data_IF_256876316322
#
_entry.id   IF_256876316322
#
_cell.length_a   1.000
_cell.length_b   1.000
_cell.length_c   1.000
_cell.angle_alpha   90.00
_cell.angle_beta   90.00
_cell.angle_gamma   90.00
#
_symmetry.space_group_name_H-M   'P 1'
#
loop_
_entity.id
_entity.type
_entity.pdbx_description
1 polymer ?
#
# COMPACT_ATOMS: atom_id res chain seq x y z
N UNK A 1 24.61 -45.09 -17.66
CA UNK A 1 25.93 -46.26 -17.44
C UNK A 1 25.11 -47.32 -16.61
N UNK A 2 24.85 -48.77 -17.16
CA UNK A 2 25.40 -49.24 -18.27
C UNK A 2 24.38 -49.77 -19.35
N UNK A 3 24.45 -49.41 -20.86
CA UNK A 3 24.34 -50.18 -22.05
C UNK A 3 25.46 -51.07 -22.23
N UNK A 4 24.59 -52.49 -22.45
CA UNK A 4 25.53 -53.46 -22.67
C UNK A 4 24.56 -55.00 -22.93
N UNK A 5 23.57 -55.15 -23.12
CA UNK A 5 23.28 -57.00 -24.37
C UNK A 5 22.03 -56.18 -25.14
N UNK A 6 22.38 -56.10 -25.93
CA UNK A 6 21.58 -55.63 -27.27
C UNK A 6 20.24 -56.47 -27.52
N UNK A 7 18.89 -56.63 -27.09
CA UNK A 7 18.10 -57.17 -27.41
C UNK A 7 17.73 -57.31 -29.06
N UNK A 8 17.11 -58.33 -29.53
CA UNK A 8 17.69 -58.74 -31.24
C UNK A 8 16.45 -58.14 -32.09
N UNK A 9 15.86 -57.82 -33.33
CA UNK A 9 15.74 -56.79 -33.81
C UNK A 9 13.85 -57.43 -33.91
N UNK A 10 12.93 -57.36 -33.34
CA UNK A 10 11.35 -57.56 -32.79
C UNK A 10 10.90 -57.81 -31.28
N UNK A 11 11.68 -57.79 -30.78
CA UNK A 11 11.32 -57.85 -29.08
C UNK A 11 11.06 -56.29 -28.73
N UNK A 12 11.14 -55.09 -28.95
CA UNK A 12 10.83 -54.36 -28.17
C UNK A 12 9.76 -53.10 -28.35
N UNK A 13 8.43 -54.10 -28.80
CA UNK A 13 7.12 -53.63 -28.87
C UNK A 13 6.01 -54.62 -27.94
N UNK A 14 5.87 -54.33 -26.37
CA UNK A 14 4.48 -55.12 -25.63
C UNK A 14 3.49 -54.13 -25.32
N UNK A 15 2.44 -54.35 -26.06
CA UNK A 15 1.25 -54.17 -26.00
C UNK A 15 0.65 -53.56 -24.33
N UNK A 16 0.14 -52.73 -24.31
CA UNK A 16 -0.63 -52.37 -22.66
C UNK A 16 -1.68 -53.10 -23.04
N UNK A 17 -2.26 -53.91 -21.91
CA UNK A 17 -3.35 -54.74 -21.22
C UNK A 17 -4.40 -53.98 -21.22
N UNK A 18 -5.23 -54.47 -22.46
CA UNK A 18 -6.74 -54.36 -22.73
C UNK A 18 -7.83 -54.41 -21.54
N UNK A 19 -7.99 -53.37 -20.83
CA UNK A 19 -9.22 -53.30 -19.96
C UNK A 19 -10.29 -53.51 -20.54
N UNK A 20 -11.05 -55.03 -20.45
CA UNK A 20 -12.18 -55.53 -20.22
C UNK A 20 -12.66 -56.06 -21.33
N UNK A 21 -12.82 -57.69 -21.11
CA UNK A 21 -14.18 -58.37 -21.67
C UNK A 21 -14.15 -60.11 -21.37
N UNK A 22 -14.89 -59.71 -19.65
CA UNK A 22 -15.04 -60.68 -18.88
C UNK A 22 -16.47 -59.92 -18.07
N UNK A 23 -17.50 -61.19 -18.57
CA UNK A 23 -18.75 -60.27 -18.74
C UNK A 23 -19.44 -59.96 -17.23
N UNK A 24 -19.39 -58.73 -16.46
CA UNK A 24 -20.62 -58.51 -16.16
C UNK A 24 -22.20 -58.05 -16.20
N UNK A 25 -22.66 -58.31 -15.85
CA UNK A 25 -24.61 -58.51 -16.37
C UNK A 25 -24.70 -56.78 -15.89
N UNK A 26 -25.06 -56.34 -16.95
CA UNK A 26 -25.71 -54.48 -16.73
C UNK A 26 -26.49 -54.69 -17.06
N UNK A 27 -27.61 -55.66 -16.74
CA UNK A 27 -28.56 -55.34 -16.40
C UNK A 27 -29.33 -55.54 -14.54
N UNK A 28 -28.43 -55.60 -13.63
CA UNK A 28 -28.22 -55.86 -12.70
C UNK A 28 -28.02 -54.19 -11.99
N UNK A 29 -27.47 -53.77 -12.11
CA UNK A 29 -26.76 -51.94 -11.91
C UNK A 29 -27.75 -50.61 -11.87
N UNK A 30 -28.53 -51.50 -12.65
CA UNK A 30 -29.47 -50.08 -13.26
C UNK A 30 -30.51 -49.75 -12.15
N UNK A 31 -30.80 -50.62 -11.09
CA UNK A 31 -31.90 -50.32 -10.39
C UNK A 31 -30.82 -49.33 -8.67
N UNK A 32 -30.17 -49.08 -8.29
CA UNK A 32 -29.46 -48.52 -7.32
C UNK A 32 -28.65 -47.13 -7.80
N UNK A 33 -29.17 -46.25 -8.21
CA UNK A 33 -28.92 -44.87 -8.73
C UNK A 33 -29.77 -44.50 -8.90
N UNK A 34 -31.01 -44.40 -8.49
CA UNK A 34 -31.63 -43.01 -8.40
C UNK A 34 -31.07 -41.76 -7.26
N UNK A 35 -29.84 -41.45 -7.54
CA UNK A 35 -29.49 -40.64 -6.49
C UNK A 35 -28.94 -39.25 -8.02
N UNK A 36 -29.83 -38.31 -8.07
CA UNK A 36 -28.94 -37.51 -8.78
C UNK A 36 -28.07 -36.45 -8.40
N UNK A 37 -26.99 -36.83 -8.71
CA UNK A 37 -25.99 -35.66 -8.57
C UNK A 37 -26.23 -34.75 -9.51
N UNK A 38 -27.20 -33.95 -9.26
CA UNK A 38 -27.88 -32.55 -10.02
C UNK A 38 -26.06 -31.58 -10.28
N UNK A 39 -25.10 -32.47 -11.56
CA UNK A 39 -24.42 -31.28 -11.37
C UNK A 39 -24.85 -29.89 -11.47
N UNK A 40 -23.86 -28.98 -11.36
CA UNK A 40 -24.33 -27.22 -11.40
C UNK A 40 -24.42 -26.78 -12.97
N UNK A 41 -25.69 -26.22 -12.77
CA UNK A 41 -26.31 -25.82 -13.97
C UNK A 41 -25.06 -25.09 -14.48
N UNK A 42 -25.32 -25.02 -16.10
CA UNK A 42 -24.28 -23.72 -17.00
C UNK A 42 -24.29 -22.47 -16.29
N UNK A 43 -25.55 -22.01 -15.84
CA UNK A 43 -25.44 -20.64 -15.63
C UNK A 43 -25.28 -20.51 -14.38
N UNK A 44 -25.09 -21.25 -13.40
CA UNK A 44 -24.19 -21.20 -12.30
C UNK A 44 -22.66 -21.12 -11.89
N UNK A 45 -22.78 -21.84 -13.13
CA UNK A 45 -21.06 -21.93 -13.15
C UNK A 45 -20.66 -20.27 -14.60
N UNK A 46 -21.64 -19.76 -14.70
CA UNK A 46 -21.13 -18.39 -15.77
C UNK A 46 -21.55 -17.46 -14.40
N UNK A 47 -21.86 -17.94 -13.82
CA UNK A 47 -22.46 -17.03 -12.60
C UNK A 47 -21.29 -16.61 -11.84
N UNK A 48 -20.40 -17.61 -11.55
CA UNK A 48 -19.28 -17.53 -10.50
C UNK A 48 -18.46 -17.28 -11.54
N UNK A 49 -18.22 -17.47 -12.37
CA UNK A 49 -17.43 -16.80 -13.76
C UNK A 49 -17.11 -15.79 -13.71
N UNK A 50 -18.46 -14.58 -13.63
CA UNK A 50 -19.33 -13.67 -13.41
C UNK A 50 -18.22 -13.18 -12.56
N UNK A 51 -18.64 -13.48 -11.28
CA UNK A 51 -18.15 -13.09 -9.94
C UNK A 51 -16.56 -12.48 -9.74
N UNK A 52 -16.25 -13.88 -10.11
CA UNK A 52 -14.46 -13.89 -10.39
C UNK A 52 -14.16 -12.96 -11.03
N UNK A 53 -14.68 -12.28 -12.20
CA UNK A 53 -14.27 -11.20 -13.16
C UNK A 53 -14.78 -9.93 -12.23
N UNK A 54 -16.02 -10.05 -11.51
CA UNK A 54 -16.20 -8.39 -10.53
C UNK A 54 -14.57 -8.27 -10.01
N UNK A 55 -14.72 -9.80 -9.10
CA UNK A 55 -13.35 -9.58 -8.10
C UNK A 55 -12.12 -8.88 -8.90
N UNK A 56 -11.51 -9.50 -9.80
CA UNK A 56 -10.31 -8.85 -10.53
C UNK A 56 -10.69 -7.30 -11.05
N UNK A 57 -12.40 -6.89 -11.52
CA UNK A 57 -12.10 -6.01 -12.26
C UNK A 57 -12.14 -4.79 -10.95
N UNK A 58 -12.40 -5.05 -9.75
CA UNK A 58 -12.21 -4.09 -8.35
C UNK A 58 -10.97 -3.85 -7.99
N UNK A 59 -9.73 -5.23 -8.25
CA UNK A 59 -8.75 -5.76 -8.16
C UNK A 59 -8.02 -4.32 -8.74
N UNK A 60 -8.46 -4.46 -10.40
CA UNK A 60 -7.48 -3.42 -11.34
C UNK A 60 -7.78 -2.16 -11.15
N UNK A 61 -9.23 -1.71 -11.34
CA UNK A 61 -9.91 -0.59 -11.74
C UNK A 61 -10.58 0.32 -10.49
N UNK A 62 -10.64 -0.73 -9.57
CA UNK A 62 -11.16 0.11 -8.11
C UNK A 62 -10.93 1.44 -7.94
N UNK A 63 -9.50 2.03 -7.61
CA UNK A 63 -8.99 3.17 -7.69
C UNK A 63 -9.07 3.99 -8.41
N UNK A 64 -9.94 4.04 -9.61
CA UNK A 64 -10.73 5.05 -10.34
C UNK A 64 -11.49 5.39 -10.03
N UNK A 65 -12.32 4.87 -9.13
CA UNK A 65 -13.97 5.47 -8.43
C UNK A 65 -13.91 5.81 -7.03
N UNK A 66 -12.21 5.68 -6.42
CA UNK A 66 -11.85 5.92 -4.99
C UNK A 66 -12.33 7.43 -4.52
N UNK A 67 -12.55 7.37 -3.36
CA UNK A 67 -12.97 8.92 -2.79
C UNK A 67 -11.89 9.75 -2.06
N UNK A 68 -10.54 9.89 -3.04
CA UNK A 68 -9.56 10.92 -2.47
C UNK A 68 -9.85 12.12 -2.62
N UNK A 69 -10.72 12.78 -3.15
CA UNK A 69 -10.49 14.35 -2.72
C UNK A 69 -11.08 14.64 -1.81
N UNK A 70 -10.82 14.94 -0.77
CA UNK A 70 -11.06 15.64 0.25
C UNK A 70 -11.89 17.75 -0.44
N UNK A 71 -11.27 17.65 -1.19
CA UNK A 71 -12.33 19.01 -1.79
C UNK A 71 -13.43 18.77 -2.55
N UNK A 72 -13.68 17.63 -2.94
CA UNK A 72 -14.80 17.02 -4.26
C UNK A 72 -14.69 17.97 -5.25
N UNK A 73 -13.77 18.49 -5.89
CA UNK A 73 -13.64 19.25 -7.24
C UNK A 73 -13.01 18.21 -8.08
N UNK A 74 -12.27 17.36 -8.06
CA UNK A 74 -11.69 16.53 -9.05
C UNK A 74 -12.37 16.54 -10.12
N UNK A 75 -13.50 16.00 -9.85
CA UNK A 75 -14.45 15.65 -11.09
C UNK A 75 -14.47 17.26 -12.22
N UNK A 76 -13.94 18.12 -12.03
CA UNK A 76 -14.50 19.06 -13.05
C UNK A 76 -13.63 18.75 -14.31
N UNK A 77 -12.64 17.64 -14.06
CA UNK A 77 -11.00 17.99 -14.93
C UNK A 77 -10.92 16.29 -15.44
N UNK A 78 -11.35 15.39 -14.79
CA UNK A 78 -11.59 13.63 -14.81
C UNK A 78 -12.31 13.15 -15.17
N UNK A 79 -12.86 12.18 -15.74
CA UNK A 79 -13.49 11.34 -16.52
C UNK A 79 -14.22 10.81 -15.42
N UNK A 80 -15.00 11.11 -14.79
CA UNK A 80 -16.31 10.69 -13.31
C UNK A 80 -16.83 9.02 -14.16
N UNK A 81 -16.65 9.09 -15.05
CA UNK A 81 -17.09 7.51 -15.75
C UNK A 81 -16.74 6.61 -14.89
N UNK A 82 -17.99 6.20 -14.16
CA UNK A 82 -17.77 4.32 -13.36
C UNK A 82 -17.43 3.52 -14.67
N UNK A 83 -16.37 2.67 -14.50
CA UNK A 83 -16.08 1.61 -15.83
C UNK A 83 -17.08 0.82 -15.36
N UNK A 84 -17.47 0.27 -16.71
CA UNK A 84 -18.42 -0.45 -17.10
C UNK A 84 -18.67 -2.07 -16.25
N UNK A 85 -16.86 -2.46 -16.26
CA UNK A 85 -16.96 -3.24 -15.13
C UNK A 85 -16.91 -3.48 -14.19
N UNK A 86 -17.22 -2.47 -13.57
CA UNK A 86 -17.49 -2.60 -12.19
C UNK A 86 -19.10 -2.40 -11.85
N UNK A 87 -19.81 -2.13 -12.44
CA UNK A 87 -21.24 -2.44 -12.83
C UNK A 87 -21.50 -3.52 -13.19
N UNK A 88 -22.68 -4.68 -12.43
CA UNK A 88 -23.46 -5.95 -12.66
C UNK A 88 -23.65 -5.97 -13.50
N UNK A 89 -24.29 -4.86 -14.24
CA UNK A 89 -25.25 -5.18 -15.46
C UNK A 89 -23.87 -5.69 -16.84
N UNK A 90 -22.97 -5.12 -16.75
CA UNK A 90 -22.25 -5.78 -17.22
C UNK A 90 -21.66 -7.38 -17.53
N UNK A 91 -21.99 -7.65 -16.44
CA UNK A 91 -22.19 -9.76 -16.18
C UNK A 91 -23.18 -10.13 -15.89
N UNK A 92 -24.52 -9.19 -16.76
CA UNK A 92 -25.34 -10.17 -16.71
C UNK A 92 -25.81 -10.45 -15.15
N UNK A 93 -25.71 -9.75 -14.26
CA UNK A 93 -26.51 -10.49 -12.83
C UNK A 93 -26.98 -9.16 -12.10
N UNK A 94 -28.19 -9.43 -11.15
CA UNK A 94 -28.84 -8.35 -11.31
C UNK A 94 -29.28 -8.41 -9.56
N UNK A 95 -30.61 -7.56 -9.50
CA UNK A 95 -30.87 -7.48 -7.99
C UNK A 95 -31.20 -9.21 -7.56
N UNK A 96 -32.12 -10.20 -7.82
CA UNK A 96 -31.86 -11.08 -7.86
C UNK A 96 -31.08 -12.22 -7.57
N UNK A 97 -29.87 -11.94 -7.82
CA UNK A 97 -28.60 -12.35 -7.89
C UNK A 97 -27.74 -12.12 -6.53
N UNK A 98 -28.13 -10.83 -5.99
CA UNK A 98 -27.31 -10.44 -4.72
C UNK A 98 -27.59 -11.05 -3.34
N UNK A 99 -28.37 -11.73 -3.33
CA UNK A 99 -28.73 -12.82 -2.18
C UNK A 99 -28.14 -14.44 -2.03
N UNK A 100 -27.96 -14.82 -3.41
CA UNK A 100 -27.26 -16.08 -3.69
C UNK A 100 -25.50 -15.94 -3.51
N UNK A 101 -25.24 -17.19 -2.76
CA UNK A 101 -24.06 -17.45 -2.36
C UNK A 101 -22.96 -17.90 -3.25
N UNK A 102 -21.67 -17.09 -3.17
CA UNK A 102 -20.66 -18.17 -4.06
C UNK A 102 -19.42 -18.55 -3.53
N UNK A 103 -18.79 -18.88 -4.15
CA UNK A 103 -17.74 -19.69 -3.43
C UNK A 103 -16.36 -18.64 -4.37
N UNK A 104 -15.37 -18.26 -3.13
CA UNK A 104 -14.56 -17.56 -3.50
C UNK A 104 -13.42 -18.27 -4.22
N UNK A 105 -12.96 -16.86 -5.35
CA UNK A 105 -11.68 -17.69 -5.73
C UNK A 105 -10.48 -17.46 -4.69
N UNK A 106 -9.37 -18.49 -4.88
CA UNK A 106 -7.98 -18.29 -4.02
C UNK A 106 -7.48 -16.84 -4.08
N UNK A 107 -7.79 -16.12 -5.12
CA UNK A 107 -6.97 -14.73 -5.56
C UNK A 107 -7.52 -13.72 -5.08
N UNK A 108 -8.45 -13.94 -3.87
CA UNK A 108 -9.07 -13.04 -3.22
C UNK A 108 -9.00 -13.69 -1.80
N UNK A 109 -8.58 -12.55 -0.59
CA UNK A 109 -8.90 -12.54 0.80
C UNK A 109 -9.72 -12.09 1.68
N UNK A 110 -11.02 -11.04 0.76
CA UNK A 110 -11.88 -10.68 1.27
C UNK A 110 -12.70 -11.36 2.00
N UNK A 111 -12.89 -12.96 2.00
CA UNK A 111 -13.57 -13.73 3.16
C UNK A 111 -13.07 -13.78 4.48
N UNK A 112 -12.00 -13.57 4.59
CA UNK A 112 -10.87 -14.17 6.07
C UNK A 112 -11.10 -15.34 5.92
N UNK A 113 -11.49 -15.82 6.88
CA UNK A 113 -12.14 -17.31 7.23
C UNK A 113 -13.03 -17.78 6.37
N UNK A 114 -13.68 -17.37 5.70
CA UNK A 114 -14.86 -17.35 5.18
C UNK A 114 -14.99 -17.99 3.32
N UNK A 115 -15.19 -19.34 2.85
CA UNK A 115 -14.92 -19.53 1.45
C UNK A 115 -15.87 -19.04 0.72
N UNK A 116 -17.34 -18.82 1.49
CA UNK A 116 -18.18 -18.35 0.34
C UNK A 116 -18.65 -17.26 1.60
N UNK A 117 -19.28 -16.39 0.33
CA UNK A 117 -20.23 -15.22 0.72
C UNK A 117 -21.23 -14.86 0.02
N UNK A 118 -21.99 -14.08 0.14
CA UNK A 118 -22.77 -13.45 -0.94
C UNK A 118 -22.88 -12.72 -1.77
N UNK A 119 -23.63 -12.60 -3.08
CA UNK A 119 -23.07 -11.16 -3.79
C UNK A 119 -22.57 -9.78 -3.50
N UNK A 120 -24.31 -9.76 -2.70
CA UNK A 120 -23.60 -8.38 -1.75
C UNK A 120 -22.50 -8.17 -1.03
N UNK A 121 -22.64 -9.36 -0.02
CA UNK A 121 -21.68 -9.08 0.48
C UNK A 121 -19.83 -8.89 0.19
N UNK A 122 -19.73 -10.33 -1.48
CA UNK A 122 -18.66 -10.21 -1.77
C UNK A 122 -18.48 -8.27 -2.31
N UNK A 123 -19.54 -7.75 -3.01
CA UNK A 123 -19.61 -6.45 -3.94
C UNK A 123 -19.21 -4.78 -2.73
N UNK A 124 -20.05 -5.03 -1.30
CA UNK A 124 -19.89 -4.64 -0.16
C UNK A 124 -18.08 -4.39 0.42
N UNK A 125 -17.25 -5.55 0.54
CA UNK A 125 -16.05 -5.65 0.77
C UNK A 125 -15.32 -5.08 -0.08
N UNK A 126 -15.42 -5.35 -1.59
CA UNK A 126 -14.28 -4.75 -2.49
C UNK A 126 -14.29 -3.40 -2.47
N UNK A 127 -15.34 -2.81 -2.26
CA UNK A 127 -15.70 -1.19 -2.38
C UNK A 127 -15.47 -0.33 -0.86
N UNK A 128 -15.73 -1.45 -0.03
CA UNK A 128 -14.79 -0.67 1.44
C UNK A 128 -13.15 -1.24 1.45
N UNK A 129 -12.87 -1.76 -0.05
CA UNK A 129 -11.10 -2.14 0.20
C UNK A 129 -10.62 -1.12 -0.63
N UNK A 130 -11.07 -1.14 -2.27
CA UNK A 130 -10.75 -0.33 -3.48
C UNK A 130 -11.31 0.78 -3.27
N UNK A 131 -12.47 1.57 -3.24
CA UNK A 131 -13.20 2.51 -3.56
C UNK A 131 -13.61 3.43 -2.27
N UNK A 132 -13.06 3.52 -1.04
CA UNK A 132 -13.45 4.62 -0.32
C UNK A 132 -11.90 5.21 -0.51
N UNK A 133 -11.63 5.80 0.71
CA UNK A 133 -10.34 6.81 1.34
C UNK A 133 -8.88 5.84 0.61
N UNK A 134 -9.13 5.26 -0.01
CA UNK A 134 -7.62 4.52 -0.51
C UNK A 134 -7.70 3.70 -1.92
N UNK A 135 -6.84 4.78 -2.78
CA UNK A 135 -7.18 3.96 -3.87
C UNK A 135 -5.69 2.97 -4.08
N UNK A 136 -5.87 1.58 -4.42
CA UNK A 136 -4.62 0.84 -4.29
C UNK A 136 -4.22 0.47 -5.63
N UNK A 137 -3.24 0.74 -6.43
CA UNK A 137 -3.08 -0.01 -7.84
C UNK A 137 -1.80 -0.24 -7.45
N UNK A 138 -1.87 -2.03 -7.74
CA UNK A 138 -0.87 -2.91 -7.57
C UNK A 138 -1.03 -3.98 -8.83
N UNK A 139 -1.61 -3.73 -9.28
CA UNK A 139 -1.95 -4.55 -10.86
C UNK A 139 -0.83 -4.74 -11.81
N UNK A 140 0.33 -3.90 -11.84
CA UNK A 140 0.89 -3.20 -12.77
C UNK A 140 1.97 -4.14 -12.38
N UNK A 141 2.15 -5.33 -11.06
CA UNK A 141 3.32 -5.36 -10.49
C UNK A 141 3.61 -6.88 -11.18
N UNK A 142 4.50 -7.46 -12.04
CA UNK A 142 4.50 -8.70 -12.32
C UNK A 142 5.00 -10.36 -11.44
N UNK A 143 4.96 -9.85 -10.30
CA UNK A 143 5.06 -11.10 -9.25
C UNK A 143 4.38 -11.22 -7.79
N UNK A 144 3.53 -12.52 -8.25
CA UNK A 144 2.23 -12.90 -7.98
C UNK A 144 2.46 -12.81 -6.69
N UNK A 145 3.09 -13.48 -6.09
CA UNK A 145 3.85 -12.91 -4.14
C UNK A 145 3.28 -11.72 -3.77
N UNK A 146 4.22 -10.48 -4.70
CA UNK A 146 4.02 -9.22 -3.91
C UNK A 146 2.84 -8.92 -4.27
N UNK A 147 1.56 -9.30 -5.42
CA UNK A 147 0.11 -8.59 -5.52
C UNK A 147 -0.71 -9.39 -4.86
N UNK A 148 -0.04 -10.56 -4.06
CA UNK A 148 -1.03 -11.90 -3.29
C UNK A 148 -0.69 -11.12 -1.96
N UNK A 149 0.68 -10.74 -1.52
CA UNK A 149 0.67 -9.93 0.27
C UNK A 149 0.05 -8.41 -0.07
N UNK A 150 0.16 -7.70 -0.96
CA UNK A 150 -1.01 -6.46 -0.99
C UNK A 150 -2.24 -7.05 -1.18
N UNK A 151 -3.05 -8.04 -1.78
CA UNK A 151 -4.15 -8.59 -0.97
C UNK A 151 -4.73 -8.87 0.19
N UNK A 152 -3.61 -9.83 0.67
CA UNK A 152 -3.90 -10.40 2.21
C UNK A 152 -3.53 -9.19 2.97
N UNK A 153 -2.98 -8.06 2.92
CA UNK A 153 -3.11 -6.78 3.69
C UNK A 153 -4.06 -6.00 3.63
N UNK A 154 -5.00 -6.07 2.64
CA UNK A 154 -6.14 -4.77 1.92
C UNK A 154 -7.57 -5.30 2.62
N UNK A 155 -7.66 -6.71 1.82
CA UNK A 155 -9.00 -7.32 1.64
C UNK A 155 -8.96 -8.08 2.85
N UNK A 156 -8.23 -8.39 3.89
CA UNK A 156 -8.57 -9.36 4.67
C UNK A 156 -9.42 -8.52 6.34
N UNK A 157 -10.64 -8.71 6.40
CA UNK A 157 -11.71 -8.06 7.18
C UNK A 157 -11.06 -7.60 8.59
N UNK A 158 -10.60 -6.07 8.70
CA UNK A 158 -10.46 -5.74 10.01
C UNK A 158 -8.97 -5.58 9.60
N UNK A 159 -7.98 -5.49 8.64
CA UNK A 159 -6.83 -5.06 8.26
C UNK A 159 -6.86 -3.78 8.70
N UNK A 160 -7.62 -2.49 8.75
CA UNK A 160 -7.37 -1.66 8.64
C UNK A 160 -7.98 -0.66 9.57
N UNK A 161 -8.62 -1.29 10.91
CA UNK A 161 -9.06 -1.27 12.07
C UNK A 161 -7.66 -0.52 12.79
N UNK A 162 -8.58 0.91 13.33
CA UNK A 162 -7.01 1.56 14.12
C UNK A 162 -7.85 1.05 15.60
N UNK A 163 -7.10 0.82 16.45
CA UNK A 163 -7.09 0.77 17.96
C UNK A 163 -7.42 2.58 18.80
N UNK A 164 -8.28 2.49 19.73
CA UNK A 164 -8.52 3.93 20.36
C UNK A 164 -7.11 4.56 20.81
N UNK A 165 -5.98 3.80 21.02
CA UNK A 165 -4.97 4.61 21.69
C UNK A 165 -4.05 4.89 20.62
N UNK A 166 -4.23 4.06 19.33
CA UNK A 166 -3.62 4.89 17.52
C UNK A 166 -4.52 5.93 17.25
N UNK A 167 -5.72 5.78 17.22
CA UNK A 167 -6.87 7.25 17.03
C UNK A 167 -6.11 8.35 17.67
N UNK A 168 -5.99 8.21 18.94
CA UNK A 168 -5.97 9.48 20.18
C UNK A 168 -4.24 9.69 19.60
N UNK A 169 -3.22 8.96 19.43
CA UNK A 169 -1.73 9.23 18.75
C UNK A 169 -2.09 10.18 17.58
N UNK A 170 -2.66 9.30 16.91
CA UNK A 170 -2.71 10.07 15.47
C UNK A 170 -3.44 11.74 15.64
N UNK A 171 -4.71 11.80 16.54
CA UNK A 171 -5.02 13.03 16.73
C UNK A 171 -4.27 13.90 17.22
N UNK A 172 -3.62 13.70 18.20
CA UNK A 172 -2.38 14.32 19.13
C UNK A 172 -1.33 14.93 18.16
N UNK A 173 -0.70 14.31 17.23
CA UNK A 173 -0.08 14.74 16.02
C UNK A 173 -0.46 15.33 15.36
N UNK A 174 -1.29 15.60 15.06
CA UNK A 174 -2.54 16.46 14.05
C UNK A 174 -2.43 17.77 14.41
N UNK A 175 -2.96 17.53 15.64
CA UNK A 175 -2.87 18.44 16.80
C UNK A 175 -1.91 19.50 16.63
N UNK A 176 -0.84 18.79 16.92
CA UNK A 176 0.71 19.44 17.04
C UNK A 176 0.77 20.09 15.87
N UNK A 177 0.76 19.61 14.55
CA UNK A 177 1.03 20.56 13.16
C UNK A 177 0.14 21.02 12.89
N UNK A 178 -0.72 21.23 13.37
CA UNK A 178 -1.80 22.68 12.82
C UNK A 178 -1.89 23.45 13.79
N UNK A 179 -1.81 23.23 15.45
CA UNK A 179 -1.18 24.28 16.22
C UNK A 179 0.43 24.94 16.09
N UNK A 180 1.30 24.39 15.29
CA UNK A 180 2.56 25.11 15.31
C UNK A 180 2.37 25.92 13.95
N UNK A 181 1.72 25.43 12.44
CA UNK A 181 1.34 26.17 11.51
C UNK A 181 0.37 27.65 11.95
N UNK A 182 -0.77 27.56 13.01
CA UNK A 182 -1.59 28.14 13.07
C UNK A 182 -0.74 29.39 14.05
N UNK A 183 0.59 29.12 14.91
CA UNK A 183 1.03 29.52 15.90
C UNK A 183 2.43 30.65 14.99
N UNK A 184 2.97 29.99 13.75
CA UNK A 184 4.17 30.46 12.96
C UNK A 184 2.95 31.47 12.13
N UNK A 185 1.81 31.49 11.69
CA UNK A 185 0.79 32.59 10.98
C UNK A 185 0.57 33.45 11.50
N UNK A 186 0.25 33.26 12.98
CA UNK A 186 -0.09 34.45 13.99
C UNK A 186 1.25 35.02 14.20
N UNK A 187 2.50 34.47 14.31
CA UNK A 187 3.78 35.05 14.76
C UNK A 187 3.96 35.92 13.92
N UNK A 188 4.53 35.50 13.01
CA UNK A 188 4.89 36.54 11.41
C UNK A 188 3.68 35.75 10.39
N UNK A 189 3.14 37.21 10.31
CA UNK A 189 1.75 37.11 9.43
C UNK A 189 2.62 37.74 8.23
N UNK A 190 3.87 37.83 7.86
CA UNK A 190 4.22 38.55 6.38
C UNK A 190 5.87 37.71 5.77
N UNK A 191 5.68 36.62 7.02
CA UNK A 191 7.13 36.38 6.52
C UNK A 191 6.30 34.69 5.53
N UNK A 192 7.48 34.49 4.74
CA UNK A 192 7.00 33.66 3.54
C UNK A 192 7.79 32.30 4.50
N UNK A 193 6.54 31.21 4.65
CA UNK A 193 7.13 29.66 5.57
C UNK A 193 6.99 28.60 4.94
N UNK A 194 6.28 28.65 3.77
CA UNK A 194 5.38 27.43 3.26
C UNK A 194 4.63 26.43 3.97
N UNK A 195 3.93 26.91 4.32
CA UNK A 195 2.97 26.03 5.52
C UNK A 195 2.42 24.57 5.38
N UNK A 196 1.95 23.97 5.72
CA UNK A 196 1.34 22.91 5.55
C UNK A 196 0.15 22.40 5.75
N UNK A 197 -0.63 23.76 5.69
CA UNK A 197 -1.93 23.84 5.95
C UNK A 197 -2.94 22.96 4.48
N UNK A 198 -3.79 22.40 4.87
CA UNK A 198 -4.66 21.29 3.83
C UNK A 198 -3.85 19.51 4.29
N UNK A 199 -2.65 19.83 4.95
CA UNK A 199 -1.64 18.77 4.33
C UNK A 199 -0.60 17.95 5.74
N UNK A 200 -1.49 18.69 6.44
CA UNK A 200 -1.21 18.24 8.12
C UNK A 200 -1.14 16.86 8.60
N UNK A 201 -1.92 15.71 7.63
CA UNK A 201 -1.59 14.53 7.91
C UNK A 201 -0.17 14.35 7.28
N UNK A 202 0.48 14.64 6.64
CA UNK A 202 1.80 14.06 6.11
C UNK A 202 2.61 14.22 7.71
N UNK A 203 2.57 14.59 8.82
CA UNK A 203 3.03 14.60 9.87
C UNK A 203 2.49 13.53 10.72
N UNK A 204 1.64 13.03 10.99
CA UNK A 204 1.32 11.65 11.67
C UNK A 204 1.42 10.33 10.42
N UNK A 205 1.58 10.30 9.29
CA UNK A 205 1.70 9.61 8.33
C UNK A 205 3.43 9.42 8.19
N UNK A 206 3.98 10.37 8.60
CA UNK A 206 5.74 10.15 8.07
C UNK A 206 6.18 9.35 9.68
N UNK A 207 5.40 10.18 10.62
CA UNK A 207 6.04 9.20 11.78
C UNK A 207 5.29 7.73 11.98
N UNK A 208 4.01 7.62 11.17
CA UNK A 208 3.67 6.10 11.41
C UNK A 208 4.75 5.37 10.81
N UNK A 209 5.53 5.80 9.73
CA UNK A 209 6.57 5.38 8.75
C UNK A 209 7.68 5.27 9.61
N UNK A 210 8.05 6.18 10.31
CA UNK A 210 9.60 6.06 10.94
C UNK A 210 9.29 5.02 11.98
N UNK A 211 8.02 5.18 13.13
CA UNK A 211 7.74 4.19 14.12
C UNK A 211 7.81 2.68 13.75
N UNK A 212 6.74 2.07 12.48
CA UNK A 212 6.56 1.05 11.39
C UNK A 212 8.02 0.88 11.55
N UNK A 213 8.78 1.43 10.77
CA UNK A 213 9.89 0.98 10.13
C UNK A 213 11.59 0.69 11.51
N UNK A 214 11.16 1.72 11.91
CA UNK A 214 11.91 1.43 13.39
C UNK A 214 11.76 0.20 14.26
N UNK A 215 10.27 -0.69 14.28
CA UNK A 215 9.68 -1.85 14.99
C UNK A 215 10.68 -2.72 14.27
N UNK A 216 10.57 -2.93 12.53
CA UNK A 216 11.19 -3.94 12.21
C UNK A 216 12.98 -3.72 11.71
N UNK A 217 13.50 -2.59 13.10
CA UNK A 217 14.95 -2.78 12.68
C UNK A 217 15.88 -1.43 11.86
N UNK A 218 14.87 -0.74 11.00
CA UNK A 218 15.33 0.41 10.92
C UNK A 218 16.05 1.40 11.76
N UNK A 219 17.62 2.17 11.83
CA UNK A 219 18.31 2.88 12.70
C UNK A 219 18.52 4.41 12.30
N UNK A 220 18.17 4.41 11.12
CA UNK A 220 18.77 5.81 10.26
C UNK A 220 17.54 6.15 8.92
N UNK A 221 17.45 7.43 9.04
CA UNK A 221 16.43 7.89 8.57
C UNK A 221 17.37 9.05 7.92
N UNK A 222 17.08 8.70 6.11
CA UNK A 222 17.51 10.03 5.77
C UNK A 222 16.08 10.93 4.43
N UNK A 223 16.38 11.98 4.77
CA UNK A 223 14.65 12.98 4.32
C UNK A 223 14.88 13.73 3.43
N UNK A 224 14.58 13.60 2.22
CA UNK A 224 14.63 14.83 0.97
C UNK A 224 12.95 14.72 1.13
N UNK A 225 13.22 16.45 1.25
CA UNK A 225 11.95 16.84 1.52
C UNK A 225 12.09 18.61 0.55
N UNK A 226 10.52 18.84 -0.62
CA UNK A 226 10.84 20.10 -0.66
C UNK A 226 10.16 21.57 0.09
N UNK A 227 10.31 22.40 0.28
CA UNK A 227 10.46 23.77 1.01
C UNK A 227 8.60 23.40 1.80
N UNK A 228 7.57 22.92 0.99
CA UNK A 228 6.13 23.06 1.52
C UNK A 228 6.23 21.78 3.02
N UNK A 229 5.91 22.36 4.37
CA UNK A 229 5.52 22.08 5.61
C UNK A 229 7.07 21.70 5.78
N UNK A 230 8.32 22.13 5.62
CA UNK A 230 9.30 21.51 6.04
C UNK A 230 10.03 22.07 7.09
N UNK A 231 9.55 22.92 8.20
CA UNK A 231 9.90 23.79 9.28
C UNK A 231 9.06 22.93 10.02
N UNK A 232 8.04 22.34 9.69
CA UNK A 232 6.93 21.42 10.47
C UNK A 232 7.27 20.47 10.61
N UNK A 233 8.06 19.34 9.69
CA UNK A 233 8.30 18.79 9.52
C UNK A 233 9.76 18.16 10.59
N UNK A 234 10.66 19.48 10.56
CA UNK A 234 12.13 20.03 11.23
C UNK A 234 11.46 19.76 12.63
N UNK A 235 10.82 20.64 13.08
CA UNK A 235 9.55 20.66 14.62
C UNK A 235 8.73 19.73 15.40
N UNK A 236 8.30 18.79 14.27
CA UNK A 236 7.38 17.42 14.63
C UNK A 236 7.74 16.31 14.37
N UNK A 237 8.71 16.25 13.70
CA UNK A 237 9.31 14.67 13.15
C UNK A 237 10.61 14.77 13.83
N UNK A 238 11.89 15.55 13.42
CA UNK A 238 12.83 15.77 13.71
C UNK A 238 13.19 16.11 15.12
N UNK A 239 12.08 17.02 16.01
CA UNK A 239 12.39 17.54 17.21
C UNK A 239 13.55 18.42 16.68
N UNK A 240 13.65 19.45 16.07
CA UNK A 240 14.97 20.29 16.26
C UNK A 240 14.50 21.43 17.09
N UNK A 241 15.20 21.69 17.82
CA UNK A 241 14.69 22.91 19.20
C UNK A 241 13.86 24.08 18.61
N UNK A 242 12.45 24.57 19.39
CA UNK A 242 11.95 25.62 18.60
C UNK A 242 12.49 26.88 18.60
N UNK A 243 13.28 27.60 19.60
CA UNK A 243 14.48 28.37 19.57
C UNK A 243 14.99 28.46 18.18
N UNK A 244 15.94 27.38 18.09
CA UNK A 244 16.58 27.20 17.21
C UNK A 244 16.00 27.39 15.20
N UNK A 245 14.63 27.13 15.62
CA UNK A 245 13.67 27.54 14.22
C UNK A 245 13.01 29.05 14.24
N UNK A 246 12.90 28.91 15.67
CA UNK A 246 12.20 30.48 15.82
C UNK A 246 13.62 31.74 15.26
N UNK A 247 14.23 31.39 16.19
CA UNK A 247 16.13 32.61 15.72
C UNK A 247 15.99 33.02 14.18
N UNK A 248 15.93 31.49 13.23
CA UNK A 248 15.74 31.73 11.69
C UNK A 248 14.57 33.36 11.16
N UNK A 249 13.86 33.39 12.02
CA UNK A 249 13.00 34.01 11.29
C UNK A 249 13.05 35.78 12.22
N UNK A 250 14.37 35.93 12.64
CA UNK A 250 14.84 37.29 13.18
C UNK A 250 15.74 37.54 12.35
N UNK A 251 15.66 38.65 11.76
CA UNK A 251 16.05 39.29 10.41
C UNK A 251 17.51 40.21 10.97
N UNK A 252 17.69 39.90 11.78
CA UNK A 252 19.00 40.41 12.73
C UNK A 252 19.92 39.66 12.82
N UNK A 253 19.82 38.59 12.66
CA UNK A 253 20.45 36.95 13.11
C UNK A 253 21.79 36.67 11.99
N UNK A 254 22.59 37.05 12.68
CA UNK A 254 24.17 37.13 11.70
C UNK A 254 24.14 35.42 11.75
N UNK A 255 25.19 35.09 10.95
CA UNK A 255 25.52 33.86 10.60
C UNK A 255 26.40 33.44 11.28
N UNK A 256 26.59 32.73 12.50
CA UNK A 256 27.79 32.92 13.09
C UNK A 256 28.84 31.66 12.65
N UNK A 257 28.32 30.80 11.16
CA UNK A 257 29.28 29.77 10.57
C UNK A 257 29.96 30.74 9.06
N UNK A 258 30.94 30.31 8.68
CA UNK A 258 31.56 30.90 7.78
C UNK A 258 30.57 30.42 6.65
N UNK A 259 30.18 30.86 5.75
CA UNK A 259 29.38 31.13 4.37
C UNK A 259 28.72 32.58 4.61
N UNK A 260 27.75 32.13 2.94
CA UNK A 260 26.77 33.05 2.74
C UNK A 260 25.19 32.71 3.14
N UNK A 261 25.28 31.95 3.88
CA UNK A 261 24.41 31.38 4.54
C UNK A 261 23.11 31.09 3.20
N UNK A 262 21.79 30.03 3.53
CA UNK A 262 20.43 30.51 2.90
C UNK A 262 19.61 30.38 3.36
N UNK A 263 18.12 29.86 3.10
CA UNK A 263 16.79 30.79 3.54
C UNK A 263 16.75 29.52 4.61
N UNK A 264 15.90 29.27 5.51
CA UNK A 264 15.66 28.85 6.77
C UNK A 264 15.03 27.16 6.06
N UNK A 265 14.16 27.52 5.24
CA UNK A 265 13.65 26.25 4.52
C UNK A 265 14.59 25.56 3.74
N UNK A 266 15.77 25.66 3.18
CA UNK A 266 16.89 25.03 2.91
C UNK A 266 17.78 24.48 3.70
N UNK A 267 18.12 24.65 4.90
CA UNK A 267 18.98 24.17 5.87
C UNK A 267 18.72 22.69 6.54
N UNK A 268 19.43 22.28 6.37
CA UNK A 268 19.59 20.45 6.77
C UNK A 268 19.62 20.77 8.73
N UNK A 269 19.05 19.19 8.79
CA UNK A 269 18.97 19.00 10.17
C UNK A 269 19.88 17.38 10.45
N UNK A 270 20.24 17.14 11.28
CA UNK A 270 20.35 15.43 11.78
C UNK A 270 20.58 16.13 13.28
N UNK A 271 19.29 14.58 13.61
CA UNK A 271 18.95 14.02 15.11
C UNK A 271 19.11 13.37 15.65
N UNK A 272 19.91 12.64 16.74
CA UNK A 272 19.83 11.30 16.86
C UNK A 272 18.80 11.64 18.52
N UNK A 273 18.00 10.71 18.30
CA UNK A 273 16.73 10.03 19.80
C UNK A 273 16.41 9.28 19.95
N UNK A 274 15.90 8.91 20.91
CA UNK A 274 14.62 8.05 21.39
C UNK A 274 13.57 7.81 20.32
N UNK A 275 12.97 6.67 19.76
CA UNK A 275 11.92 6.31 19.17
C UNK A 275 10.84 5.96 20.47
N UNK A 276 9.80 6.95 21.57
CA UNK A 276 9.47 6.20 22.31
C UNK A 276 8.21 4.98 22.17
N UNK A 277 8.08 5.09 21.04
CA UNK A 277 6.68 4.42 20.40
C UNK A 277 7.79 2.72 20.48
N UNK A 278 9.22 3.17 20.29
CA UNK A 278 9.85 1.43 19.56
C UNK A 278 11.03 1.19 20.81
N UNK A 279 11.44 2.35 21.22
CA UNK A 279 12.48 2.45 22.66
C UNK A 279 13.49 2.05 21.93
N UNK A 280 13.72 2.46 20.47
CA UNK A 280 15.00 2.48 20.01
C UNK A 280 15.75 3.77 19.44
N UNK A 281 16.93 3.63 19.89
CA UNK A 281 17.78 5.19 19.25
C UNK A 281 17.26 5.33 17.72
N UNK A 282 17.23 6.31 17.58
CA UNK A 282 16.98 6.45 15.70
C UNK A 282 17.62 7.71 15.57
N UNK A 283 18.14 7.76 14.27
CA UNK A 283 18.55 8.97 13.59
C UNK A 283 17.72 9.53 12.18
N UNK A 284 17.20 10.87 12.46
CA UNK A 284 16.85 11.41 11.38
C UNK A 284 17.45 12.62 10.90
N UNK A 285 17.89 12.25 9.80
CA UNK A 285 18.16 13.26 8.71
C UNK A 285 17.35 13.68 7.93
N UNK A 286 17.60 15.17 7.95
CA UNK A 286 16.91 16.02 6.20
C UNK A 286 18.01 16.74 5.83
N UNK A 287 18.22 16.65 4.68
CA UNK A 287 18.79 17.11 4.00
C UNK A 287 18.59 18.49 3.45
N UNK A 288 20.02 19.30 3.33
CA UNK A 288 19.53 20.56 2.31
C UNK A 288 19.58 20.26 1.28
N UNK A 289 19.05 21.52 0.76
CA UNK A 289 18.55 21.64 -0.68
C UNK A 289 18.30 22.71 -1.01
N UNK A 290 18.56 22.93 -2.48
CA UNK A 290 18.28 24.13 -3.22
C UNK A 290 16.68 24.36 -3.54
N UNK A 291 16.27 25.38 -3.91
CA UNK A 291 14.90 25.48 -4.60
C UNK A 291 14.85 24.98 -5.67
N UNK A 292 15.70 24.01 -6.32
CA UNK A 292 15.36 23.49 -7.51
C UNK A 292 14.69 22.29 -7.00
N UNK A 293 13.62 22.19 -7.15
CA UNK A 293 12.63 20.49 -6.63
C UNK A 293 13.16 19.44 -7.64
N UNK A 294 12.91 18.29 -6.82
CA UNK A 294 13.08 16.93 -7.04
C UNK A 294 15.17 16.76 -6.93
N UNK A 295 15.74 17.68 -7.16
CA UNK A 295 17.59 17.78 -7.38
C UNK A 295 17.88 16.59 -6.03
N UNK A 296 16.97 16.87 -4.71
CA UNK A 296 17.66 16.15 -3.34
C UNK A 296 17.56 14.70 -3.55
N UNK A 297 16.38 14.15 -4.42
CA UNK A 297 15.95 12.86 -4.53
C UNK A 297 17.56 12.14 -4.38
N UNK A 298 18.50 12.22 -5.59
CA UNK A 298 19.22 11.57 -6.00
C UNK A 298 20.22 11.29 -4.93
N UNK A 299 20.48 12.62 -3.80
CA UNK A 299 21.13 12.96 -2.77
C UNK A 299 20.83 12.13 -2.15
N UNK A 300 20.01 12.35 -1.71
CA UNK A 300 18.76 11.45 -0.50
C UNK A 300 19.62 9.99 -0.93
N UNK A 301 19.15 9.46 -1.82
CA UNK A 301 19.57 7.67 -2.07
C UNK A 301 20.95 8.18 -1.99
N UNK A 302 21.84 8.36 -2.62
CA UNK A 302 23.41 8.27 -2.47
C UNK A 302 23.82 8.96 -0.98
N UNK A 303 23.31 9.48 -0.20
CA UNK A 303 23.95 9.21 1.26
C UNK A 303 23.35 8.81 1.65
N UNK A 304 22.16 8.05 2.01
CA UNK A 304 21.90 6.68 2.32
C UNK A 304 22.34 5.44 2.28
N UNK A 305 22.85 5.34 0.40
CA UNK A 305 23.73 4.13 0.21
C UNK A 305 25.08 4.51 0.85
N UNK A 306 25.80 5.75 1.04
CA UNK A 306 26.91 5.90 2.27
C UNK A 306 26.61 5.52 3.46
N UNK A 307 25.63 6.01 4.08
CA UNK A 307 25.50 5.14 5.37
C UNK A 307 24.99 3.95 5.75
N UNK A 308 24.45 3.40 4.67
CA UNK A 308 24.87 2.09 4.49
C UNK A 308 26.20 0.94 4.52
N UNK A 309 26.68 1.71 3.46
CA UNK A 309 28.21 1.52 3.62
C UNK A 309 28.98 1.28 4.99
N UNK A 310 29.18 2.62 5.27
CA UNK A 310 29.91 2.73 6.52
C UNK A 310 29.00 1.93 7.96
N UNK A 311 28.22 1.71 7.84
CA UNK A 311 27.08 0.86 9.19
C UNK A 311 27.67 -0.54 8.83
N UNK A 312 27.96 -1.08 7.93
CA UNK A 312 28.54 -2.68 7.08
C UNK A 312 26.59 -3.16 7.05
N UNK A 313 25.70 -1.93 6.53
CA UNK A 313 24.36 -2.42 6.08
C UNK A 313 24.22 -2.83 4.36
N UNK A 314 24.91 -4.58 4.36
CA UNK A 314 24.99 -5.15 3.07
C UNK A 314 23.51 -5.20 2.26
N UNK A 315 22.52 -5.64 3.35
CA UNK A 315 21.10 -6.11 2.91
C UNK A 315 20.34 -4.73 2.81
N UNK A 316 20.77 -3.36 3.22
CA UNK A 316 19.73 -2.19 3.17
C UNK A 316 18.75 -2.36 4.30
N UNK A 317 18.68 -2.92 5.38
CA UNK A 317 18.10 -3.03 6.58
C UNK A 317 17.59 -1.81 7.41
N UNK A 318 19.18 -1.00 7.24
CA UNK A 318 19.35 -0.39 8.59
C UNK A 318 18.53 1.28 8.69
N UNK A 319 19.37 1.37 7.07
CA UNK A 319 19.58 2.69 6.66
C UNK A 319 18.08 3.00 6.03
N UNK A 320 17.09 3.75 5.60
CA UNK A 320 16.05 3.83 4.60
C UNK A 320 16.14 5.34 4.16
N UNK A 321 15.68 6.00 3.09
CA UNK A 321 15.65 7.15 2.57
C UNK A 321 13.89 7.15 2.64
N UNK A 322 13.92 8.36 2.82
CA UNK A 322 12.05 8.93 2.92
C UNK A 322 12.35 9.99 1.95
N UNK A 323 11.56 10.06 0.45
CA UNK A 323 11.53 11.04 -0.58
C UNK A 323 10.09 11.58 -0.45
N UNK A 324 10.12 12.93 -0.26
CA UNK A 324 8.46 13.71 -0.43
C UNK A 324 8.81 14.28 -1.68
N UNK A 325 7.65 14.71 -2.44
CA UNK A 325 7.54 15.33 -3.82
C UNK A 325 6.54 15.69 -3.51
N UNK A 326 6.51 17.11 -4.63
CA UNK A 326 5.54 17.97 -5.18
C UNK A 326 4.81 16.80 -5.87
N UNK A 327 3.57 17.49 -6.52
CA UNK A 327 2.43 16.92 -7.50
C UNK A 327 2.45 17.53 -8.33
N UNK A 328 2.72 18.83 -8.91
CA UNK A 328 2.92 19.59 -10.28
C UNK A 328 4.73 19.25 -10.76
#
# INVERSE_FOLDING_TARGET
RCLAAGAAPGNAYVQPPTLGKEGLNLTQLASQITGQAVGPSLKTIEDHLSVQAIIRSYQSLGHRIADLDPLGILSADLDDSIPPELSLGFYNLGEPDLDKTFRLPPTTHIGGDKQELTLREIIRRLEDVYCKHIGIEYMFINSLNKCDWIRRKFETPGSMDLSSEEKRLILARLIRSTRFEAFLAKKWSSEKRFGLEGCEVLIPAMKAVIDSSSALGVESFVIGIPHRGRLNVLANVCRKPLDDIFCQFDSKLEACDEGSGDVKYHLGTSNERLNHMTGKMINLAVLANPSHLEAVCPVAQGQTKAEQFYRGDVDGTKVMSILIHGDA
#
